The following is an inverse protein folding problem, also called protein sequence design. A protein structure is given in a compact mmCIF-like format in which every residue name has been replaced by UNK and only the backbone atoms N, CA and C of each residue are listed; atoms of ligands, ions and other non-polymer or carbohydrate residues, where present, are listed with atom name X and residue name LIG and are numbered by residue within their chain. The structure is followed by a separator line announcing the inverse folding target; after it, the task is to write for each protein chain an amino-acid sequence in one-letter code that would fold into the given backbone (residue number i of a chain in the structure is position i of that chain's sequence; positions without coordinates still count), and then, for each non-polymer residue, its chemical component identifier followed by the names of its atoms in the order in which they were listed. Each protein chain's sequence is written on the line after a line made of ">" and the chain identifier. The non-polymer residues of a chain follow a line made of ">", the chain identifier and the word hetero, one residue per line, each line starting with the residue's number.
data_IF_427824498970
#
_entry.id   IF_427824498970
#
_cell.length_a   1.000
_cell.length_b   1.000
_cell.length_c   1.000
_cell.angle_alpha   90.00
_cell.angle_beta   90.00
_cell.angle_gamma   90.00
#
_symmetry.space_group_name_H-M   'P 1'
#
loop_
_entity.id
_entity.type
_entity.pdbx_description
1 polymer ?
#
# COMPACT_ATOMS: atom_id res chain seq x y z
N UNK A 1 13.18 8.94 -20.82
CA UNK A 1 13.58 8.77 -19.08
C UNK A 1 12.01 9.32 -18.43
N UNK A 2 11.77 10.74 -18.95
CA UNK A 2 10.03 11.85 -18.00
C UNK A 2 8.96 10.80 -18.43
N UNK A 3 9.22 9.94 -18.74
CA UNK A 3 7.58 8.71 -19.72
C UNK A 3 7.96 7.96 -18.75
N UNK A 4 9.11 7.22 -18.44
CA UNK A 4 9.28 6.40 -17.75
C UNK A 4 8.88 6.23 -16.45
N UNK A 5 8.75 7.46 -15.59
CA UNK A 5 8.32 7.86 -14.12
C UNK A 5 6.86 8.10 -14.26
N UNK A 6 6.59 8.44 -15.54
CA UNK A 6 4.92 8.70 -15.19
C UNK A 6 4.16 7.37 -15.75
N UNK A 7 5.03 6.19 -16.40
CA UNK A 7 4.79 5.26 -16.01
C UNK A 7 4.25 4.01 -14.97
N UNK A 8 4.98 4.59 -14.14
CA UNK A 8 4.86 4.02 -12.65
C UNK A 8 3.04 4.14 -11.84
N UNK A 9 2.37 5.14 -12.29
CA UNK A 9 0.87 5.08 -12.27
C UNK A 9 0.20 3.91 -12.79
N UNK A 10 0.70 3.78 -14.13
CA UNK A 10 0.00 2.63 -14.82
C UNK A 10 -0.61 1.19 -14.22
N UNK A 11 -0.07 0.94 -13.97
CA UNK A 11 0.00 -0.59 -12.74
C UNK A 11 -1.23 -0.02 -12.16
N UNK A 12 -1.64 1.24 -11.22
CA UNK A 12 -2.80 1.33 -10.51
C UNK A 12 -3.90 1.27 -10.80
N UNK A 13 -3.52 2.46 -12.04
CA UNK A 13 -5.00 2.79 -12.85
C UNK A 13 -5.69 1.43 -13.43
N UNK A 14 -4.59 0.51 -13.99
CA UNK A 14 -5.15 -0.26 -15.06
C UNK A 14 -6.06 -1.53 -13.90
N UNK A 15 -4.87 -1.52 -12.44
CA UNK A 15 -5.85 -2.82 -11.59
C UNK A 15 -6.91 -1.90 -11.52
N UNK A 16 -7.00 -1.48 -11.06
CA UNK A 16 -8.23 -0.02 -10.93
C UNK A 16 -9.41 -0.61 -11.97
N UNK A 17 -9.23 -0.25 -12.63
CA UNK A 17 -9.96 -0.35 -14.00
C UNK A 17 -10.47 -1.79 -14.17
N UNK A 18 -9.89 -2.22 -14.08
CA UNK A 18 -10.31 -4.10 -13.94
C UNK A 18 -11.01 -4.31 -13.38
N UNK A 19 -11.00 -4.25 -11.91
CA UNK A 19 -11.67 -4.18 -10.79
C UNK A 19 -13.18 -3.69 -11.10
N UNK A 20 -12.91 -2.40 -11.36
CA UNK A 20 -14.14 -1.72 -11.66
C UNK A 20 -15.16 -2.20 -12.96
N UNK A 21 -14.45 -2.68 -13.79
CA UNK A 21 -15.24 -3.43 -15.28
C UNK A 21 -15.74 -4.75 -14.61
N UNK A 22 -15.19 -5.42 -13.79
CA UNK A 22 -16.09 -6.35 -13.32
C UNK A 22 -17.07 -6.25 -12.30
N UNK A 23 -16.70 -5.05 -11.78
CA UNK A 23 -18.30 -5.35 -10.68
C UNK A 23 -18.84 -3.89 -11.37
N UNK A 24 -18.68 -3.24 -12.48
CA UNK A 24 -20.15 -2.90 -12.79
C UNK A 24 -20.60 -3.74 -13.75
N UNK A 25 -19.56 -4.53 -14.31
CA UNK A 25 -20.39 -5.54 -15.30
C UNK A 25 -21.11 -6.95 -15.13
N UNK A 26 -20.95 -6.84 -13.72
CA UNK A 26 -22.23 -7.83 -12.77
C UNK A 26 -23.58 -6.77 -12.32
N UNK A 27 -23.65 -5.52 -12.50
CA UNK A 27 -24.80 -4.75 -12.48
C UNK A 27 -25.97 -5.59 -13.38
N UNK A 28 -26.93 -5.90 -13.29
CA UNK A 28 -27.68 -5.69 -11.47
C UNK A 28 -27.84 -6.63 -10.49
N UNK A 29 -26.75 -7.36 -10.64
CA UNK A 29 -27.01 -8.47 -9.57
C UNK A 29 -25.90 -8.18 -8.55
N UNK A 30 -26.00 -9.08 -7.30
CA UNK A 30 -25.00 -9.15 -6.29
C UNK A 30 -24.52 -10.44 -6.72
N UNK A 31 -25.71 -11.50 -6.63
CA UNK A 31 -24.99 -12.68 -7.02
C UNK A 31 -25.83 -13.08 -8.23
N UNK A 32 -25.07 -13.77 -9.32
CA UNK A 32 -26.25 -14.11 -10.58
C UNK A 32 -26.94 -14.48 -10.31
N UNK A 33 -28.27 -14.37 -10.79
CA UNK A 33 -29.72 -15.40 -11.20
C UNK A 33 -30.32 -15.24 -9.72
N UNK A 34 -29.78 -14.82 -8.31
CA UNK A 34 -30.19 -15.38 -7.45
C UNK A 34 -30.69 -13.72 -6.36
N UNK A 35 -29.66 -12.71 -5.95
CA UNK A 35 -29.96 -12.10 -5.65
C UNK A 35 -29.23 -10.31 -6.75
N UNK A 36 -30.79 -8.92 -6.60
CA UNK A 36 -30.24 -7.95 -7.31
C UNK A 36 -29.80 -7.38 -6.08
N UNK A 37 -28.78 -6.76 -6.70
CA UNK A 37 -28.31 -5.32 -5.76
C UNK A 37 -29.33 -4.24 -5.19
N UNK A 38 -30.29 -4.31 -5.46
CA UNK A 38 -31.64 -3.60 -5.05
C UNK A 38 -32.16 -3.99 -3.46
N UNK A 39 -31.90 -5.54 -4.01
CA UNK A 39 -32.37 -6.15 -2.63
C UNK A 39 -31.01 -6.83 -1.35
N UNK A 40 -30.43 -5.86 -1.92
CA UNK A 40 -29.45 -6.27 -0.55
C UNK A 40 -28.90 -5.57 0.10
N UNK A 41 -29.54 -4.30 0.26
CA UNK A 41 -29.86 -3.11 1.10
C UNK A 41 -29.94 -3.45 2.39
N UNK A 42 -29.40 -3.22 3.60
CA UNK A 42 -29.54 -3.28 5.01
C UNK A 42 -30.34 -2.42 5.41
N UNK A 43 -32.20 -2.86 5.80
CA UNK A 43 -32.75 -2.36 6.41
C UNK A 43 -33.41 -1.69 7.20
N UNK A 44 -31.78 -2.45 7.75
CA UNK A 44 -31.89 -1.24 9.64
C UNK A 44 -30.94 -0.56 9.77
N UNK A 45 -30.16 0.23 8.80
CA UNK A 45 -29.22 1.29 8.77
C UNK A 45 -29.70 1.98 8.11
N UNK A 46 -29.73 3.63 8.62
CA UNK A 46 -30.45 4.53 8.37
C UNK A 46 -29.13 5.81 7.19
N UNK A 47 -29.92 6.37 5.90
CA UNK A 47 -28.76 7.35 5.94
C UNK A 47 -28.10 7.86 6.05
N UNK A 48 -28.57 8.62 7.37
CA UNK A 48 -27.37 9.09 8.17
C UNK A 48 -25.71 8.16 8.93
N UNK A 49 -26.36 7.12 9.23
CA UNK A 49 -25.65 6.20 9.72
C UNK A 49 -24.54 5.64 8.44
N UNK A 50 -24.90 5.51 7.11
CA UNK A 50 -24.36 5.30 5.87
C UNK A 50 -23.40 6.55 5.56
N UNK A 51 -24.06 7.74 5.12
CA UNK A 51 -23.27 8.77 5.25
C UNK A 51 -21.98 9.04 6.17
N UNK A 52 -22.27 8.92 7.76
CA UNK A 52 -21.23 8.97 8.86
C UNK A 52 -20.10 8.07 8.66
N UNK A 53 -20.50 7.02 8.16
CA UNK A 53 -19.11 6.01 7.60
C UNK A 53 -18.06 6.08 6.93
N UNK A 54 -18.58 6.26 6.00
CA UNK A 54 -18.61 6.78 4.37
C UNK A 54 -17.30 7.98 4.70
N UNK A 55 -17.66 9.02 5.49
CA UNK A 55 -16.89 10.12 5.57
C UNK A 55 -15.88 10.08 6.70
N UNK A 56 -16.17 9.03 7.90
CA UNK A 56 -15.35 8.35 8.70
C UNK A 56 -14.16 7.51 7.70
N UNK A 57 -14.38 6.95 6.95
CA UNK A 57 -13.48 6.06 6.47
C UNK A 57 -12.65 7.12 5.21
N UNK A 58 -13.37 7.50 4.65
CA UNK A 58 -13.02 8.28 3.66
C UNK A 58 -11.30 9.62 4.55
N UNK A 59 -12.08 9.96 5.81
CA UNK A 59 -10.99 10.96 6.41
C UNK A 59 -9.92 10.22 7.04
N UNK A 60 -10.29 8.94 7.02
CA UNK A 60 -9.20 7.95 7.95
C UNK A 60 -8.71 7.43 7.01
N UNK A 61 -8.63 7.11 5.76
CA UNK A 61 -7.94 6.15 4.54
C UNK A 61 -7.36 7.97 3.89
N UNK A 62 -7.65 9.03 3.73
CA UNK A 62 -6.86 10.13 3.62
C UNK A 62 -5.91 10.51 4.26
N UNK A 63 -6.13 10.74 5.82
CA UNK A 63 -5.00 11.34 6.77
C UNK A 63 -3.96 9.89 6.48
N UNK A 64 -4.36 8.60 6.19
CA UNK A 64 -3.28 7.35 5.82
C UNK A 64 -2.52 7.92 4.36
N UNK A 65 -3.03 7.94 3.82
CA UNK A 65 -2.63 8.40 2.72
C UNK A 65 -1.67 9.65 2.77
N UNK A 66 -2.11 10.64 3.44
CA UNK A 66 -0.86 11.83 3.35
C UNK A 66 0.11 11.20 4.54
N UNK A 67 0.02 10.84 5.20
CA UNK A 67 1.30 10.17 6.49
C UNK A 67 2.49 9.14 5.19
N UNK A 68 1.79 8.28 4.63
CA UNK A 68 2.23 7.68 3.43
C UNK A 68 3.08 8.28 2.79
N UNK A 69 2.65 9.39 2.07
CA UNK A 69 3.54 9.96 0.99
C UNK A 69 4.44 11.15 1.67
N UNK A 70 3.94 11.55 3.06
CA UNK A 70 4.78 12.16 3.75
C UNK A 70 6.23 11.37 4.33
N UNK A 71 5.88 10.05 4.43
CA UNK A 71 6.92 9.12 5.43
C UNK A 71 7.83 8.74 3.45
N UNK A 72 6.87 8.16 2.34
CA UNK A 72 7.67 7.85 1.40
C UNK A 72 8.93 9.28 0.56
N UNK A 73 8.45 10.09 0.61
CA UNK A 73 9.21 11.33 0.39
C UNK A 73 10.56 11.81 1.28
N UNK A 74 10.10 11.55 2.53
CA UNK A 74 11.25 11.81 3.72
C UNK A 74 12.20 10.74 2.86
N UNK A 75 11.77 9.14 3.24
CA UNK A 75 12.52 8.74 2.97
C UNK A 75 13.70 8.60 1.82
N UNK A 76 12.82 8.87 0.82
CA UNK A 76 13.68 8.70 -0.61
C UNK A 76 14.43 10.05 -0.78
N UNK A 77 14.89 11.59 0.08
CA UNK A 77 15.24 12.58 0.14
C UNK A 77 16.20 11.92 1.05
N UNK A 78 16.39 11.48 2.47
CA UNK A 78 17.55 10.68 2.80
C UNK A 78 18.35 9.29 2.51
N UNK A 79 17.86 9.34 1.13
CA UNK A 79 18.90 8.42 0.19
C UNK A 79 19.27 7.33 1.07
N UNK A 80 19.93 6.16 0.18
CA UNK A 80 20.66 4.89 0.93
C UNK A 80 21.96 5.37 2.14
N UNK A 81 21.05 5.81 3.09
CA UNK A 81 22.33 5.78 4.03
C UNK A 81 23.20 4.86 3.86
N UNK A 82 24.49 5.36 3.37
CA UNK A 82 25.48 4.42 3.05
C UNK A 82 25.96 4.31 4.77
N UNK A 83 25.58 4.70 5.92
CA UNK A 83 25.62 4.80 7.24
C UNK A 83 24.96 3.46 7.52
N UNK A 84 24.70 2.19 6.80
CA UNK A 84 24.91 1.22 7.58
C UNK A 84 25.98 0.93 8.54
N UNK A 85 26.16 1.64 9.54
CA UNK A 85 27.48 1.76 10.42
C UNK A 85 26.84 0.77 11.21
N UNK A 86 27.74 -0.36 10.70
CA UNK A 86 27.59 -2.02 11.65
C UNK A 86 28.44 -1.22 12.35
N UNK A 87 28.31 -0.87 13.39
CA UNK A 87 28.82 -1.30 15.14
C UNK A 87 28.09 -2.26 15.76
N UNK A 88 29.09 -3.01 14.81
CA UNK A 88 28.72 -4.32 15.32
C UNK A 88 30.38 -4.31 15.93
N UNK A 89 30.25 -4.03 17.07
CA UNK A 89 31.42 -4.34 18.28
C UNK A 89 31.34 -5.92 18.39
N UNK A 90 31.83 -6.65 17.48
CA UNK A 90 31.66 -8.32 17.73
C UNK A 90 32.52 -8.41 18.98
N UNK A 91 32.25 -8.26 20.38
CA UNK A 91 32.90 -8.75 21.83
C UNK A 91 33.78 -10.45 21.10
N UNK A 92 33.91 -10.89 20.35
CA UNK A 92 34.44 -11.91 19.79
C UNK A 92 36.04 -12.23 19.25
N UNK A 93 35.95 -12.72 20.43
CA UNK A 93 37.69 -13.09 20.70
C UNK A 93 38.61 -13.78 19.07
N UNK A 94 38.04 -14.22 18.49
CA UNK A 94 38.40 -14.50 17.17
C UNK A 94 38.07 -14.26 15.84
N UNK A 95 37.02 -12.70 16.10
CA UNK A 95 36.94 -12.48 14.30
C UNK A 95 38.65 -11.47 13.56
N UNK A 96 39.36 -11.71 14.45
CA UNK A 96 40.91 -11.39 14.08
C UNK A 96 41.55 -12.98 13.32
N UNK A 97 41.69 -13.72 14.03
CA UNK A 97 42.14 -15.22 13.41
C UNK A 97 41.87 -14.97 11.56
N UNK A 98 40.60 -15.06 11.29
CA UNK A 98 40.12 -15.30 10.18
C UNK A 98 40.88 -14.64 8.66
N UNK A 99 40.85 -13.19 9.37
CA UNK A 99 41.86 -12.63 8.35
C UNK A 99 42.69 -12.98 8.08
N UNK A 100 44.06 -13.65 8.95
CA UNK A 100 45.21 -14.05 8.71
C UNK A 100 45.36 -15.16 7.84
N UNK A 101 44.70 -16.25 7.84
CA UNK A 101 44.70 -17.31 7.30
C UNK A 101 44.46 -17.57 5.54
N UNK A 102 43.66 -16.45 5.20
CA UNK A 102 43.63 -16.31 3.95
C UNK A 102 44.32 -15.17 3.06
N UNK A 103 45.16 -14.91 4.01
CA UNK A 103 46.09 -14.29 3.33
C UNK A 103 47.91 -14.75 2.90
N UNK A 104 47.94 -16.11 3.65
CA UNK A 104 49.17 -16.78 3.46
C UNK A 104 49.01 -18.02 2.28
#
# INVERSE_FOLDING_TARGET
>A
MRIMVASIAFPFIGSTSGWLMTEIGRQPWTVFGFMQTAASVSPNVTAGQLLFSIIAFITMYSILAVVMIYLFVRTFKEGPSLNAKKDVSSNDPFDGEAYHVVTE
#
